data_IF_284941671330
#
_entry.id   IF_284941671330
#
_cell.length_a   1.000
_cell.length_b   1.000
_cell.length_c   1.000
_cell.angle_alpha   90.00
_cell.angle_beta   90.00
_cell.angle_gamma   90.00
#
_symmetry.space_group_name_H-M   'P 1'
#
loop_
_entity.id
_entity.type
_entity.pdbx_description
1 polymer ?
#
# COMPACT_ATOMS: atom_id res chain seq x y z
N UNK A 1 7.27 -0.01 -7.02
CA UNK A 1 6.80 -1.57 -6.83
C UNK A 1 6.67 -1.50 -5.40
N UNK A 2 5.78 -2.62 -4.44
CA UNK A 2 5.53 -1.90 -3.49
C UNK A 2 6.56 -2.66 -1.80
N UNK A 3 7.34 -3.39 -2.66
CA UNK A 3 8.10 -4.12 -1.25
C UNK A 3 9.56 -3.43 -2.07
N UNK A 4 9.70 -2.49 -2.67
CA UNK A 4 10.59 -1.32 -2.99
C UNK A 4 10.77 -0.22 -2.29
N UNK A 5 9.82 0.20 -1.33
CA UNK A 5 9.31 1.43 -0.65
C UNK A 5 10.02 1.29 0.45
N UNK A 6 10.49 2.30 0.59
CA UNK A 6 11.77 3.79 1.69
C UNK A 6 13.02 2.93 0.84
N UNK A 7 12.96 2.30 -0.44
CA UNK A 7 14.75 2.02 -0.66
C UNK A 7 15.27 3.83 -0.81
N UNK A 8 14.52 4.34 -1.47
CA UNK A 8 14.56 6.26 -1.87
C UNK A 8 13.14 6.27 -0.97
N UNK A 9 13.21 7.60 0.38
CA UNK A 9 12.49 7.65 1.24
C UNK A 9 11.05 8.61 0.10
N UNK A 10 10.04 8.33 0.48
CA UNK A 10 8.75 9.07 -0.29
C UNK A 10 9.07 10.54 -0.30
N UNK A 11 9.37 11.20 0.57
CA UNK A 11 9.68 12.34 0.64
C UNK A 11 10.91 13.10 0.03
N UNK A 12 12.02 12.01 -0.63
CA UNK A 12 13.03 12.58 -1.43
C UNK A 12 12.79 13.49 -2.74
N UNK A 13 13.48 14.24 -3.10
CA UNK A 13 13.35 14.66 -4.22
C UNK A 13 13.30 14.00 -5.65
N UNK A 14 14.10 13.30 -5.43
CA UNK A 14 13.47 12.20 -6.79
C UNK A 14 13.00 11.02 -6.65
N UNK A 15 12.43 11.04 -5.65
CA UNK A 15 11.19 10.47 -5.41
C UNK A 15 9.80 10.97 -6.29
N UNK A 16 9.33 9.84 -7.46
CA UNK A 16 8.32 10.53 -8.66
C UNK A 16 7.43 9.74 -8.29
N UNK A 17 7.21 8.75 -7.74
CA UNK A 17 6.36 7.86 -7.53
C UNK A 17 4.35 7.70 -7.43
N UNK A 18 4.36 9.77 -7.55
CA UNK A 18 3.36 10.53 -7.33
C UNK A 18 3.15 10.79 -9.10
N UNK A 19 3.68 11.05 -9.80
CA UNK A 19 4.54 11.54 -11.34
C UNK A 19 4.96 10.07 -12.10
N UNK A 20 4.21 8.84 -11.15
CA UNK A 20 4.54 7.84 -11.94
C UNK A 20 3.57 7.30 -13.25
N UNK A 21 2.46 7.54 -13.93
CA UNK A 21 2.25 8.09 -15.42
C UNK A 21 2.95 8.38 -16.10
N UNK A 22 3.08 9.76 -15.63
CA UNK A 22 3.78 10.72 -16.40
C UNK A 22 5.65 10.20 -16.84
N UNK A 23 5.96 9.67 -15.54
CA UNK A 23 7.35 8.41 -15.81
C UNK A 23 7.55 7.64 -16.99
N UNK A 24 5.96 7.09 -16.95
CA UNK A 24 5.75 5.66 -17.47
C UNK A 24 5.28 5.84 -19.72
N UNK A 25 4.76 7.24 -19.65
CA UNK A 25 4.46 7.35 -21.09
C UNK A 25 5.71 8.49 -21.94
N UNK A 26 6.41 8.82 -20.93
CA UNK A 26 7.23 10.01 -21.36
C UNK A 26 8.85 9.98 -21.47
N UNK A 27 9.11 8.95 -20.40
CA UNK A 27 10.58 8.51 -20.51
C UNK A 27 11.10 7.95 -21.77
N UNK A 28 12.60 8.43 -22.21
CA UNK A 28 12.87 8.03 -23.48
C UNK A 28 13.71 6.22 -22.98
N UNK A 29 14.13 6.74 -21.90
CA UNK A 29 14.97 5.25 -20.86
C UNK A 29 14.25 4.83 -19.49
N UNK A 30 13.63 3.35 -19.49
CA UNK A 30 13.26 3.01 -18.41
C UNK A 30 14.23 1.65 -17.92
N UNK A 31 14.46 1.64 -16.10
CA UNK A 31 15.56 0.83 -15.92
C UNK A 31 14.68 0.22 -14.92
N UNK A 32 14.32 -1.00 -14.74
CA UNK A 32 13.44 -2.40 -14.19
C UNK A 32 14.41 -2.54 -13.43
N UNK A 33 14.28 -2.68 -11.77
CA UNK A 33 15.66 -3.37 -10.86
C UNK A 33 15.11 -4.23 -10.41
N UNK A 34 15.36 -5.50 -10.57
CA UNK A 34 14.15 -6.67 -10.04
C UNK A 34 12.83 -6.74 -9.88
N UNK A 35 12.48 -5.72 -11.23
CA UNK A 35 10.90 -5.72 -11.15
C UNK A 35 10.65 -6.62 -12.25
N UNK A 36 9.18 -7.65 -11.96
CA UNK A 36 8.88 -8.42 -13.25
C UNK A 36 7.53 -7.48 -13.77
N UNK A 37 7.97 -7.24 -15.15
CA UNK A 37 6.99 -6.86 -16.06
C UNK A 37 5.62 -7.51 -16.14
N UNK A 38 5.02 -7.73 -14.80
CA UNK A 38 3.74 -8.33 -14.23
C UNK A 38 2.49 -7.43 -14.38
N UNK A 39 1.11 -7.79 -14.14
CA UNK A 39 0.40 -7.24 -14.09
C UNK A 39 0.15 -5.19 -13.55
N UNK A 40 1.20 -5.45 -12.36
CA UNK A 40 0.99 -4.69 -11.30
C UNK A 40 1.53 -2.87 -12.31
N UNK A 41 2.08 -3.60 -13.28
CA UNK A 41 3.33 -2.76 -14.52
C UNK A 41 2.45 -2.49 -15.56
N UNK A 42 1.14 -3.09 -15.51
CA UNK A 42 0.00 -3.47 -16.81
C UNK A 42 1.12 -3.83 -18.14
N UNK A 43 2.03 -5.24 -17.80
CA UNK A 43 2.97 -5.71 -18.28
C UNK A 43 3.69 -5.06 -19.91
N UNK A 44 4.05 -3.83 -19.18
CA UNK A 44 4.29 -2.70 -19.66
C UNK A 44 4.02 -2.01 -20.60
N UNK A 45 2.60 -2.28 -21.08
CA UNK A 45 1.94 -1.77 -21.84
C UNK A 45 1.79 0.03 -22.14
N UNK A 46 2.08 0.68 -20.74
CA UNK A 46 1.57 1.93 -20.56
C UNK A 46 2.85 2.79 -20.71
N UNK A 47 4.10 2.09 -21.17
CA UNK A 47 5.19 2.35 -21.46
C UNK A 47 5.23 3.55 -22.52
N UNK A 48 6.18 4.24 -22.24
CA UNK A 48 6.87 5.15 -24.15
C UNK A 48 7.35 3.77 -24.97
N UNK A 49 5.82 3.44 -25.92
CA UNK A 49 6.57 2.50 -27.18
C UNK A 49 8.19 2.80 -27.55
N UNK A 50 8.59 3.93 -27.11
CA UNK A 50 9.68 4.14 -28.31
C UNK A 50 11.01 4.08 -26.88
N UNK A 51 10.70 3.68 -25.68
CA UNK A 51 11.72 3.85 -25.14
C UNK A 51 12.49 2.72 -24.94
N UNK A 52 13.52 3.17 -24.32
CA UNK A 52 14.52 1.90 -23.78
C UNK A 52 14.57 1.88 -22.65
N UNK A 53 14.39 0.16 -22.83
CA UNK A 53 14.20 -0.92 -22.01
C UNK A 53 15.46 -0.95 -20.94
N UNK A 54 15.86 -1.24 -20.22
CA UNK A 54 17.06 -1.74 -19.19
C UNK A 54 16.44 -2.75 -17.98
N UNK A 55 16.71 -3.84 -18.03
CA UNK A 55 16.61 -4.88 -16.78
C UNK A 55 17.76 -5.69 -16.19
N UNK A 56 17.36 -5.37 -14.44
CA UNK A 56 18.62 -6.05 -13.82
C UNK A 56 17.54 -7.14 -13.39
N UNK A 57 18.17 -8.17 -12.91
CA UNK A 57 18.10 -9.12 -12.35
C UNK A 57 18.47 -9.97 -12.25
N UNK A 58 18.06 -10.98 -11.10
CA UNK A 58 19.17 -12.70 -11.29
C UNK A 58 18.61 -13.72 -11.88
N UNK A 59 17.55 -13.36 -12.02
CA UNK A 59 16.81 -14.39 -13.23
C UNK A 59 16.90 -14.14 -14.43
N UNK A 60 17.41 -14.99 -15.54
CA UNK A 60 17.88 -14.60 -16.82
C UNK A 60 16.02 -15.14 -17.54
N UNK A 61 14.75 -15.66 -17.13
CA UNK A 61 14.28 -16.35 -17.31
C UNK A 61 13.09 -14.92 -17.21
N UNK A 62 13.45 -14.21 -16.55
CA UNK A 62 12.50 -12.45 -16.30
C UNK A 62 12.84 -11.44 -17.14
N UNK A 63 13.79 -11.95 -18.43
CA UNK A 63 14.37 -10.82 -19.55
C UNK A 63 13.24 -11.09 -20.80
N UNK A 64 13.02 -10.56 -21.10
CA UNK A 64 12.56 -10.14 -22.74
C UNK A 64 10.69 -11.27 -22.23
N UNK A 65 10.23 -10.99 -20.68
CA UNK A 65 9.03 -11.78 -20.80
C UNK A 65 7.67 -11.27 -21.39
N UNK A 66 7.83 -9.97 -21.20
CA UNK A 66 6.43 -9.29 -21.56
C UNK A 66 6.86 -7.89 -22.97
N UNK A 67 8.13 -7.38 -23.21
CA UNK A 67 8.98 -6.52 -23.79
C UNK A 67 9.96 -6.46 -23.89
N UNK A 68 10.52 -6.60 -25.15
CA UNK A 68 11.85 -6.16 -25.81
C UNK A 68 13.09 -5.42 -24.75
N UNK A 69 13.83 -6.09 -24.28
CA UNK A 69 14.78 -5.52 -23.50
C UNK A 69 16.15 -4.97 -24.09
N UNK A 70 16.35 -3.82 -24.49
CA UNK A 70 17.54 -2.87 -25.12
C UNK A 70 18.64 -3.41 -24.13
N UNK A 71 18.54 -3.78 -22.73
CA UNK A 71 19.60 -4.25 -22.23
C UNK A 71 19.59 -4.81 -20.84
N UNK A 72 19.52 -6.02 -21.08
CA UNK A 72 19.75 -7.25 -20.18
C UNK A 72 21.06 -6.94 -19.27
N UNK A 73 21.22 -6.98 -17.47
CA UNK A 73 21.81 -6.86 -16.84
C UNK A 73 21.86 -8.27 -15.75
N UNK A 74 21.96 -9.52 -16.24
CA UNK A 74 21.70 -10.71 -15.62
C UNK A 74 22.69 -10.86 -14.24
N UNK A 75 22.34 -10.65 -13.08
CA UNK A 75 23.47 -11.13 -12.00
C UNK A 75 23.12 -10.53 -10.51
N UNK A 76 23.32 -10.79 -9.67
CA UNK A 76 23.13 -9.92 -8.09
C UNK A 76 22.96 -8.84 -8.28
N UNK A 77 22.38 -8.19 -7.88
CA UNK A 77 22.35 -6.50 -7.87
C UNK A 77 22.92 -5.39 -7.45
N UNK A 78 23.83 -6.34 -6.17
CA UNK A 78 24.82 -5.67 -5.84
C UNK A 78 26.19 -5.36 -6.41
N UNK A 79 26.42 -6.60 -7.09
CA UNK A 79 27.58 -6.72 -7.93
C UNK A 79 27.31 -5.99 -9.37
N UNK A 80 26.30 -5.85 -9.79
CA UNK A 80 25.59 -5.18 -10.84
C UNK A 80 25.85 -3.86 -10.72
N UNK A 81 25.38 -3.19 -9.46
CA UNK A 81 25.30 -1.65 -9.38
C UNK A 81 26.95 -1.14 -8.92
N UNK A 82 27.94 -2.22 -8.52
CA UNK A 82 29.31 -1.98 -8.65
C UNK A 82 30.21 -1.35 -9.32
N UNK A 83 29.76 -2.01 -10.63
CA UNK A 83 29.86 -2.04 -11.70
C UNK A 83 29.33 -0.69 -12.69
N UNK A 84 28.03 -0.42 -12.47
CA UNK A 84 27.41 0.25 -13.17
C UNK A 84 27.23 1.28 -12.55
N UNK A 85 27.49 1.72 -11.70
CA UNK A 85 27.58 3.44 -10.68
C UNK A 85 28.63 3.56 -11.37
N UNK A 86 29.69 3.45 -11.42
CA UNK A 86 31.38 3.80 -11.77
C UNK A 86 31.15 4.38 -13.69
N UNK A 87 30.34 3.21 -14.16
CA UNK A 87 30.53 3.81 -15.43
C UNK A 87 29.45 4.69 -15.87
N UNK A 88 28.67 5.15 -15.42
CA UNK A 88 27.21 5.94 -15.47
C UNK A 88 27.72 7.33 -15.19
N UNK A 89 28.84 7.39 -14.23
CA UNK A 89 29.63 8.37 -13.00
C UNK A 89 30.44 8.77 -14.75
N UNK A 90 31.15 8.08 -14.86
CA UNK A 90 32.46 8.44 -15.97
C UNK A 90 31.34 8.89 -17.36
N UNK A 91 30.21 7.82 -18.01
CA UNK A 91 29.92 8.71 -18.85
C UNK A 91 29.12 10.08 -19.02
N UNK A 92 28.88 10.76 -17.94
CA UNK A 92 28.33 11.93 -17.25
C UNK A 92 26.59 12.39 -17.15
N UNK A 93 26.16 11.33 -17.76
CA UNK A 93 24.40 10.60 -17.72
C UNK A 93 23.94 11.99 -16.81
N UNK A 94 23.10 12.70 -17.38
CA UNK A 94 22.28 13.80 -17.13
C UNK A 94 20.87 13.66 -17.43
N UNK A 95 19.67 13.63 -16.35
CA UNK A 95 18.31 14.13 -17.37
C UNK A 95 18.10 15.67 -17.75
N UNK A 96 17.74 15.86 -18.52
CA UNK A 96 17.19 17.24 -18.94
C UNK A 96 16.64 17.89 -17.69
N UNK A 97 16.68 19.27 -17.76
CA UNK A 97 15.93 20.37 -16.85
C UNK A 97 14.71 20.09 -16.93
N UNK A 98 13.95 20.03 -18.05
CA UNK A 98 12.93 20.31 -18.77
C UNK A 98 12.14 18.74 -17.78
N UNK A 99 12.70 18.08 -18.37
CA UNK A 99 11.98 16.11 -17.83
C UNK A 99 11.78 16.60 -16.68
N UNK A 100 13.21 16.57 -15.64
CA UNK A 100 13.15 16.92 -13.50
C UNK A 100 12.02 18.48 -13.42
N UNK A 101 11.72 19.40 -14.23
CA UNK A 101 10.62 20.07 -14.06
C UNK A 101 9.46 19.76 -13.79
N UNK A 102 8.98 19.02 -15.59
CA UNK A 102 7.55 18.01 -15.75
C UNK A 102 7.12 16.59 -14.67
N UNK A 103 8.20 16.55 -14.18
CA UNK A 103 7.91 15.10 -13.15
C UNK A 103 7.64 15.97 -11.77
N UNK A 104 8.31 17.06 -11.09
CA UNK A 104 8.39 18.19 -10.60
C UNK A 104 6.84 18.82 -10.56
N UNK A 105 6.24 19.16 -11.24
CA UNK A 105 5.05 19.78 -11.63
C UNK A 105 3.82 18.96 -11.44
N UNK A 106 4.28 17.84 -12.04
CA UNK A 106 3.16 16.42 -11.96
C UNK A 106 3.05 15.78 -10.49
N UNK A 107 4.03 15.77 -10.11
CA UNK A 107 4.44 15.34 -8.69
C UNK A 107 3.58 16.12 -7.75
N UNK A 108 3.56 17.93 -7.89
CA UNK A 108 2.91 18.81 -7.19
C UNK A 108 1.63 18.86 -7.10
N UNK A 109 1.28 18.68 -8.73
CA UNK A 109 -0.12 18.59 -8.71
C UNK A 109 -1.17 17.58 -8.03
N UNK A 110 -0.21 15.78 -8.21
CA UNK A 110 -1.06 14.95 -8.08
C UNK A 110 -1.02 15.25 -6.20
N UNK A 111 0.27 15.63 -5.71
CA UNK A 111 0.09 15.60 -4.10
C UNK A 111 -1.14 16.32 -3.94
N UNK A 112 -1.11 17.91 -4.65
CA UNK A 112 -2.77 18.89 -4.03
C UNK A 112 -4.35 18.32 -4.15
N UNK A 113 -3.94 17.44 -5.21
CA UNK A 113 -5.24 16.23 -5.30
C UNK A 113 -5.47 15.77 -4.05
N UNK A 114 -4.60 14.70 -3.45
CA UNK A 114 -4.41 14.22 -2.62
C UNK A 114 -4.42 14.89 -1.60
N UNK A 115 -4.02 15.92 -0.85
CA UNK A 115 -4.51 16.97 -0.09
C UNK A 115 -5.61 16.82 0.02
N UNK A 116 -6.05 17.50 -1.00
CA UNK A 116 -7.90 17.30 -1.21
C UNK A 116 -8.76 16.19 -0.84
N UNK A 117 -8.40 15.35 -1.08
CA UNK A 117 -9.06 13.94 -0.71
C UNK A 117 -8.88 13.99 0.76
N UNK A 118 -7.52 13.92 1.17
CA UNK A 118 -7.70 13.29 2.28
C UNK A 118 -7.97 14.47 3.48
N UNK A 119 -8.31 15.67 3.29
CA UNK A 119 -8.78 16.88 4.01
C UNK A 119 -10.54 17.18 3.76
N UNK A 120 -10.83 16.07 3.09
CA UNK A 120 -12.44 16.55 2.70
C UNK A 120 -13.44 16.07 3.74
N UNK A 121 -14.40 16.56 4.50
CA UNK A 121 -14.78 16.26 5.49
C UNK A 121 -16.19 15.24 5.35
N UNK A 122 -16.34 13.77 5.49
CA UNK A 122 -17.52 12.85 4.98
C UNK A 122 -17.87 12.44 6.57
N UNK A 123 -19.22 12.56 6.56
CA UNK A 123 -19.76 10.72 7.80
C UNK A 123 -20.56 10.20 7.55
N UNK A 124 -19.99 9.05 7.48
CA UNK A 124 -19.46 8.09 8.35
C UNK A 124 -17.73 8.71 7.14
N UNK A 125 -16.67 8.47 7.93
CA UNK A 125 -15.47 8.87 6.86
C UNK A 125 -14.97 7.78 5.90
N UNK A 126 -14.66 8.43 4.74
CA UNK A 126 -14.26 7.48 3.53
C UNK A 126 -12.78 7.16 3.90
N UNK A 127 -11.93 6.23 2.80
CA UNK A 127 -10.77 5.55 3.11
C UNK A 127 -9.63 6.86 2.81
N UNK A 128 -9.94 7.88 2.60
CA UNK A 128 -8.89 8.96 2.32
C UNK A 128 -8.85 9.66 3.70
N UNK A 129 -9.83 10.01 4.24
CA UNK A 129 -10.28 10.37 5.60
C UNK A 129 -9.83 9.73 6.94
N UNK A 130 -10.21 8.25 6.95
CA UNK A 130 -9.28 7.14 7.48
C UNK A 130 -7.91 7.10 7.21
N UNK A 131 -7.40 7.37 6.21
CA UNK A 131 -5.76 6.91 5.87
C UNK A 131 -5.32 8.06 6.42
N UNK A 132 -6.05 9.51 6.60
CA UNK A 132 -4.60 10.66 6.93
C UNK A 132 -3.67 10.73 8.11
N UNK A 133 -4.82 10.18 9.20
CA UNK A 133 -4.09 9.94 10.69
C UNK A 133 -3.23 9.16 10.63
N UNK A 134 -3.34 7.80 10.00
CA UNK A 134 -2.34 6.68 9.87
C UNK A 134 -1.08 7.34 8.75
N UNK A 135 -1.04 8.19 7.85
CA UNK A 135 -0.04 8.72 7.27
C UNK A 135 0.72 9.30 8.24
N UNK A 136 -0.03 10.31 8.77
CA UNK A 136 0.71 11.80 10.03
C UNK A 136 1.23 10.89 10.94
N UNK A 137 0.96 9.53 11.54
CA UNK A 137 1.52 8.60 12.62
C UNK A 137 2.99 8.30 11.91
N UNK A 138 2.79 7.31 10.88
CA UNK A 138 3.98 6.63 9.91
C UNK A 138 4.99 8.19 9.84
N UNK A 139 4.65 9.35 9.26
CA UNK A 139 5.67 10.03 9.11
C UNK A 139 6.29 10.96 10.53
N UNK A 140 5.28 10.84 11.60
CA UNK A 140 6.09 11.19 12.64
C UNK A 140 7.14 10.09 13.22
N UNK A 141 6.91 9.05 13.07
CA UNK A 141 7.50 7.89 13.70
C UNK A 141 7.98 7.01 12.33
N UNK A 142 8.99 6.83 11.78
CA UNK A 142 9.92 6.61 10.19
C UNK A 142 10.14 5.38 11.24
N UNK A 143 10.29 5.00 11.90
CA UNK A 143 11.06 3.68 12.42
C UNK A 143 9.79 2.39 12.59
N UNK A 144 8.48 3.15 12.66
CA UNK A 144 7.25 2.54 12.49
C UNK A 144 7.17 1.08 11.24
N UNK A 145 6.88 0.13 11.74
CA UNK A 145 6.30 -0.82 10.26
C UNK A 145 4.64 -0.69 10.01
N UNK A 146 4.73 -1.00 9.22
CA UNK A 146 3.47 -0.50 8.28
C UNK A 146 3.07 -1.89 7.92
N UNK A 147 2.18 -2.85 8.36
CA UNK A 147 1.54 -4.07 7.75
C UNK A 147 -0.11 -3.53 7.12
N UNK A 148 0.00 -3.61 5.93
CA UNK A 148 -1.54 -3.64 4.90
C UNK A 148 -2.10 -4.67 4.27
N UNK A 149 -3.07 -4.81 4.72
CA UNK A 149 -3.94 -5.98 4.08
C UNK A 149 -5.89 -5.88 3.56
N UNK A 150 -6.25 -6.49 2.86
CA UNK A 150 -7.35 -6.11 1.80
C UNK A 150 -7.17 -5.85 0.59
N UNK A 151 -8.31 -5.65 0.18
CA UNK A 151 -8.33 -5.35 -1.46
C UNK A 151 -8.72 -3.75 -1.34
N UNK A 152 -9.26 -2.86 -1.36
CA UNK A 152 -9.37 -1.34 -1.37
C UNK A 152 -8.37 -0.96 -0.34
N UNK A 153 -8.41 -1.05 0.84
CA UNK A 153 -7.83 -0.62 1.72
C UNK A 153 -5.81 -1.00 1.51
N UNK A 154 -5.83 -2.01 0.98
CA UNK A 154 -4.12 -2.57 0.65
C UNK A 154 -3.88 -0.96 -0.68
N UNK A 155 -4.82 -1.17 -1.81
CA UNK A 155 -4.48 -0.23 -2.74
C UNK A 155 -4.42 1.01 -2.61
N UNK A 156 -5.67 1.34 -1.83
CA UNK A 156 -5.47 3.03 -1.35
C UNK A 156 -4.23 3.27 -0.82
N UNK A 157 -4.28 2.29 0.19
CA UNK A 157 -3.24 2.58 1.45
C UNK A 157 -1.88 2.68 0.51
N UNK A 158 -1.69 2.00 0.07
CA UNK A 158 -0.24 2.09 -1.30
C UNK A 158 -0.07 3.16 -1.45
N UNK A 159 -1.51 4.05 -1.93
CA UNK A 159 -1.08 5.33 -2.69
C UNK A 159 -1.13 6.43 -2.03
N UNK A 160 -1.18 6.15 -0.82
CA UNK A 160 -1.67 7.60 0.27
C UNK A 160 -0.42 7.51 1.63
N UNK A 161 -0.02 6.30 2.04
CA UNK A 161 1.07 6.36 3.18
C UNK A 161 2.25 6.40 2.67
N UNK A 162 2.71 7.15 2.82
CA UNK A 162 4.25 7.58 2.74
C UNK A 162 5.06 6.59 3.10
N UNK A 163 6.44 5.49 3.04
CA UNK A 163 7.50 4.67 3.53
C UNK A 163 8.80 5.49 3.69
N UNK A 164 9.64 5.24 4.45
CA UNK A 164 11.11 6.29 4.88
C UNK A 164 11.90 5.44 4.94
N UNK A 165 11.27 4.16 5.28
CA UNK A 165 12.88 2.88 5.32
C UNK A 165 12.34 2.05 4.61
N UNK A 166 13.36 0.98 4.10
CA UNK A 166 13.52 0.04 3.29
C UNK A 166 12.75 -0.97 4.07
N UNK A 167 12.38 -1.67 3.30
CA UNK A 167 11.70 -2.62 4.39
C UNK A 167 10.28 -2.41 5.28
N UNK A 168 9.77 -1.61 5.57
CA UNK A 168 9.07 -0.76 7.13
C UNK A 168 7.66 -1.25 6.18
N UNK A 169 7.53 -1.41 5.09
CA UNK A 169 5.83 -1.91 4.73
C UNK A 169 6.11 -3.67 4.38
N UNK A 170 5.15 -3.90 4.84
CA UNK A 170 4.96 -5.43 4.76
C UNK A 170 3.12 -5.29 4.10
N UNK A 171 3.46 -6.22 3.14
CA UNK A 171 1.81 -6.19 2.14
C UNK A 171 2.14 -7.80 1.69
N UNK A 172 0.82 -8.63 1.05
CA UNK A 172 0.55 -9.26 0.47
C UNK A 172 0.98 -9.39 -1.04
N UNK A 173 2.08 -8.54 -1.83
CA UNK A 173 2.80 -8.27 -2.75
C UNK A 173 1.41 -8.17 -4.53
N UNK A 174 1.97 -9.30 -4.95
CA UNK A 174 1.40 -9.58 -6.24
C UNK A 174 0.06 -10.68 -5.94
N UNK A 175 0.41 -11.47 -4.76
CA UNK A 175 -0.83 -12.79 -4.71
C UNK A 175 -1.70 -11.98 -4.30
N UNK A 176 -1.81 -10.57 -3.81
CA UNK A 176 -3.25 -10.50 -3.48
C UNK A 176 -3.89 -11.47 -2.17
N UNK A 177 -2.79 -12.15 -1.51
CA UNK A 177 -4.07 -13.03 -0.34
C UNK A 177 -4.54 -12.05 0.36
N UNK A 178 -5.79 -12.81 1.03
CA UNK A 178 -6.27 -12.27 2.85
C UNK A 178 -5.43 -13.36 3.79
N UNK A 179 -5.51 -13.00 4.91
CA UNK A 179 -5.87 -13.38 6.17
C UNK A 179 -3.78 -13.90 6.46
N UNK A 180 -3.20 -13.28 6.48
CA UNK A 180 -1.59 -13.19 6.42
C UNK A 180 -1.14 -11.53 7.24
N UNK A 181 -2.22 -10.93 6.97
CA UNK A 181 -1.60 -8.94 7.21
C UNK A 181 -0.99 -9.57 9.16
N UNK A 182 -1.83 -9.69 10.11
CA UNK A 182 -1.64 -10.01 11.61
C UNK A 182 -0.53 -11.26 11.43
N UNK A 183 -0.20 -12.07 11.17
CA UNK A 183 1.00 -12.83 11.10
C UNK A 183 2.06 -12.15 10.30
N UNK A 184 1.81 -11.28 9.36
CA UNK A 184 3.01 -10.35 8.86
C UNK A 184 3.28 -9.29 10.78
N UNK A 185 2.49 -8.59 10.82
CA UNK A 185 2.32 -7.58 11.88
C UNK A 185 3.24 -8.21 13.24
N UNK A 186 2.87 -9.91 13.28
CA UNK A 186 3.58 -10.79 14.61
C UNK A 186 4.71 -11.05 14.17
N UNK A 187 4.96 -11.40 13.71
CA UNK A 187 6.10 -11.48 12.95
C UNK A 187 7.69 -10.73 12.98
N UNK A 188 6.97 -9.17 12.48
CA UNK A 188 7.37 -8.52 12.77
C UNK A 188 7.80 -7.67 13.81
N UNK A 189 6.69 -7.46 15.08
CA UNK A 189 7.11 -7.12 16.04
C UNK A 189 7.96 -8.02 16.88
N UNK A 190 7.81 -9.41 17.16
CA UNK A 190 9.09 -10.27 17.54
C UNK A 190 10.00 -10.09 16.67
N UNK A 191 10.35 -10.35 15.60
CA UNK A 191 11.78 -9.81 14.85
C UNK A 191 12.46 -8.91 15.47
N UNK A 192 11.78 -7.46 14.96
CA UNK A 192 12.51 -6.25 15.61
C UNK A 192 11.85 -5.67 16.95
N UNK A 193 11.35 -6.60 17.26
CA UNK A 193 11.11 -5.46 18.69
C UNK A 193 10.17 -3.93 18.75
N UNK A 194 9.86 -3.68 17.59
CA UNK A 194 9.16 -2.48 17.07
C UNK A 194 7.67 -2.30 16.80
N UNK A 195 7.37 -0.94 17.11
CA UNK A 195 6.18 -0.60 16.88
C UNK A 195 5.16 -0.49 15.59
N UNK A 196 4.25 -1.43 15.43
CA UNK A 196 3.60 -2.40 14.34
C UNK A 196 2.29 -1.58 14.37
N UNK A 197 1.54 -0.73 13.35
CA UNK A 197 0.80 -0.51 13.03
C UNK A 197 0.30 -1.50 11.25
N UNK A 198 -1.15 -2.34 11.86
CA UNK A 198 -1.75 -2.74 11.00
C UNK A 198 -2.99 -2.53 10.00
N UNK A 199 -3.01 -2.25 9.02
CA UNK A 199 -4.00 -1.93 8.59
C UNK A 199 -4.62 -2.56 7.50
N UNK A 200 -5.94 -3.11 7.55
CA UNK A 200 -6.84 -4.35 7.24
C UNK A 200 -8.11 -3.66 6.90
N UNK A 201 -8.76 -4.39 5.77
CA UNK A 201 -10.23 -4.19 5.87
C UNK A 201 -10.71 -5.32 6.58
N UNK A 202 -12.21 -5.46 6.63
CA UNK A 202 -12.91 -6.14 7.51
C UNK A 202 -12.97 -7.25 7.31
N UNK A 203 -13.18 -7.75 5.74
CA UNK A 203 -12.81 -8.75 4.84
C UNK A 203 -11.98 -9.39 5.18
N UNK A 204 -10.46 -9.01 5.31
CA UNK A 204 -9.18 -9.55 5.54
C UNK A 204 -8.99 -9.93 7.10
N UNK A 205 -9.23 -8.77 7.99
CA UNK A 205 -9.74 -9.42 9.38
C UNK A 205 -10.07 -10.76 9.77
N UNK A 206 -11.26 -10.83 8.86
CA UNK A 206 -12.21 -12.13 9.43
C UNK A 206 -11.33 -12.93 8.88
N UNK A 207 -10.57 -13.17 8.20
CA UNK A 207 -9.87 -14.44 8.15
C UNK A 207 -8.96 -14.52 9.41
N UNK A 208 -7.60 -13.92 9.79
CA UNK A 208 -7.18 -13.91 10.71
C UNK A 208 -7.40 -13.72 11.74
N UNK A 209 -8.33 -12.69 12.24
CA UNK A 209 -8.78 -12.09 13.37
C UNK A 209 -8.54 -12.35 15.04
N UNK A 210 -8.67 -14.03 15.04
CA UNK A 210 -8.19 -14.48 16.01
C UNK A 210 -6.90 -14.43 16.37
N UNK A 211 -5.82 -14.07 15.33
CA UNK A 211 -4.55 -14.26 16.07
C UNK A 211 -4.25 -12.53 17.12
N UNK A 212 -5.61 -11.73 16.88
CA UNK A 212 -5.65 -11.11 17.91
C UNK A 212 -5.07 -11.84 19.56
N UNK A 213 -5.43 -12.78 20.01
CA UNK A 213 -5.14 -13.88 21.27
C UNK A 213 -3.55 -14.09 21.13
N UNK A 214 -2.84 -14.02 20.59
CA UNK A 214 -1.35 -14.29 20.15
C UNK A 214 -0.79 -12.99 20.61
N UNK A 215 -1.07 -12.05 20.32
CA UNK A 215 -0.96 -10.75 20.21
C UNK A 215 -0.91 -9.89 21.17
N UNK A 216 -2.12 -10.54 22.17
CA UNK A 216 -2.48 -9.81 23.63
C UNK A 216 -1.54 -10.74 24.56
N UNK A 217 -1.60 -12.43 24.07
CA UNK A 217 -1.16 -13.38 25.07
C UNK A 217 0.44 -12.47 24.88
N UNK A 218 1.44 -12.47 24.16
CA UNK A 218 2.93 -11.90 23.84
C UNK A 218 3.05 -10.31 23.98
N UNK A 219 1.95 -9.86 24.90
CA UNK A 219 2.37 -8.17 24.99
C UNK A 219 2.65 -7.42 23.80
N UNK A 220 2.70 -7.57 22.31
CA UNK A 220 3.25 -7.04 21.28
C UNK A 220 2.65 -5.59 20.85
N UNK A 221 3.56 -4.90 20.48
CA UNK A 221 2.91 -3.17 20.26
C UNK A 221 2.57 -3.44 19.08
N UNK A 222 1.30 -4.18 18.56
CA UNK A 222 0.99 -3.85 17.48
C UNK A 222 -0.51 -3.07 17.73
N UNK A 223 -0.58 -2.04 16.96
CA UNK A 223 -1.87 -1.71 16.45
C UNK A 223 -2.72 -1.34 15.46
N UNK A 224 -3.64 -2.31 15.25
CA UNK A 224 -4.62 -2.55 14.32
C UNK A 224 -5.91 -1.98 13.92
N UNK A 225 -5.63 -1.76 12.72
CA UNK A 225 -6.95 -0.53 12.43
C UNK A 225 -7.88 -1.37 11.19
N UNK A 226 -9.12 -1.64 12.07
CA UNK A 226 -9.85 -2.75 10.85
C UNK A 226 -10.48 -1.62 10.18
N UNK A 227 -10.58 -1.42 8.80
CA UNK A 227 -11.69 -0.59 7.90
C UNK A 227 -12.81 -1.29 7.77
N UNK A 228 -13.95 -0.99 8.59
CA UNK A 228 -14.83 -1.59 8.05
C UNK A 228 -15.92 -0.77 7.53
N UNK A 229 -16.05 -1.76 6.08
CA UNK A 229 -17.00 -1.10 5.40
C UNK A 229 -18.56 -1.75 5.16
N UNK A 230 -18.24 -3.22 5.76
CA UNK A 230 -19.73 -3.69 5.82
C UNK A 230 -19.27 -4.68 4.63
N UNK A 231 -18.21 -5.04 4.08
CA UNK A 231 -17.89 -6.05 3.03
C UNK A 231 -16.43 -6.42 2.51
N UNK A 232 -16.44 -6.71 1.57
CA UNK A 232 -15.48 -7.26 0.15
C UNK A 232 -15.48 -6.17 -0.56
N UNK A 233 -14.80 -5.65 -1.04
CA UNK A 233 -14.58 -4.56 -2.09
C UNK A 233 -15.51 -3.37 -1.75
N UNK A 234 -16.41 -2.99 -2.25
CA UNK A 234 -17.32 -1.80 -2.19
C UNK A 234 -18.44 -2.10 -0.52
N UNK A 235 -18.16 -3.17 0.26
CA UNK A 235 -18.96 -3.15 1.14
C UNK A 235 -20.01 -3.50 1.14
N UNK A 236 -21.13 -3.41 2.08
CA UNK A 236 -22.30 -3.68 2.26
C UNK A 236 -23.19 -2.87 1.18
N UNK A 237 -24.36 -3.86 0.22
CA UNK A 237 -25.03 -3.33 -0.57
C UNK A 237 -25.73 -2.70 0.43
N UNK A 238 -26.95 -2.04 -0.49
CA UNK A 238 -27.93 -1.11 -0.17
C UNK A 238 -28.87 -1.73 0.92
N UNK A 239 -29.23 -2.53 0.91
CA UNK A 239 -30.01 -3.93 2.01
C UNK A 239 -29.06 -4.84 1.79
N UNK A 240 -28.05 -4.69 3.26
CA UNK A 240 -27.20 -5.87 3.91
C UNK A 240 -27.97 -6.69 4.81
N UNK A 241 -29.55 -6.42 4.83
CA UNK A 241 -30.45 -7.11 6.08
C UNK A 241 -31.45 -7.37 5.79
N UNK A 242 -31.69 -7.30 3.80
CA UNK A 242 -32.01 -8.39 2.73
C UNK A 242 -32.45 -9.81 3.24
N UNK A 243 -33.46 -10.48 2.71
CA UNK A 243 -33.71 -12.09 3.08
C UNK A 243 -32.68 -12.99 2.16
N UNK A 244 -31.92 -11.92 1.21
CA UNK A 244 -30.73 -12.64 0.84
C UNK A 244 -29.85 -11.89 0.00
N UNK A 245 -29.13 -11.54 1.31
CA UNK A 245 -27.66 -10.43 0.84
C UNK A 245 -26.44 -11.16 0.15
N UNK A 246 -26.02 -10.18 -0.83
CA UNK A 246 -24.41 -10.89 -1.80
C UNK A 246 -24.08 -11.47 -0.66
N UNK A 247 -23.11 -12.46 -1.23
CA UNK A 247 -21.96 -13.33 -0.21
C UNK A 247 -20.82 -12.07 -0.21
N UNK A 248 -21.12 -11.00 -0.70
CA UNK A 248 -19.77 -9.95 -0.33
C UNK A 248 -20.20 -9.26 0.78
N UNK A 249 -21.56 -9.54 1.29
CA UNK A 249 -21.46 -8.47 2.34
C UNK A 249 -21.37 -9.01 3.80
N UNK A 250 -21.12 -8.21 4.37
CA UNK A 250 -20.86 -8.13 5.85
C UNK A 250 -21.10 -7.44 7.00
N UNK A 251 -21.58 -7.80 8.42
CA UNK A 251 -22.47 -6.90 9.47
C UNK A 251 -21.45 -5.96 9.45
N UNK A 252 -22.23 -4.38 8.92
CA UNK A 252 -21.64 -3.51 8.97
C UNK A 252 -21.43 -2.90 10.47
N UNK A 253 -22.23 -3.52 11.21
CA UNK A 253 -22.32 -2.79 12.46
C UNK A 253 -21.36 -4.24 13.44
N UNK A 254 -20.48 -5.00 12.85
CA UNK A 254 -19.62 -5.34 13.78
C UNK A 254 -18.86 -4.73 14.66
N UNK A 255 -18.47 -5.09 15.33
CA UNK A 255 -17.61 -4.52 16.52
C UNK A 255 -16.16 -5.51 16.85
N UNK A 256 -15.48 -5.04 15.99
CA UNK A 256 -13.87 -6.08 15.59
C UNK A 256 -13.18 -5.45 16.82
N UNK A 257 -13.29 -4.26 17.35
CA UNK A 257 -12.52 -3.64 18.48
C UNK A 257 -12.97 -4.53 20.09
N UNK A 258 -13.98 -5.02 20.27
CA UNK A 258 -14.41 -6.17 20.79
C UNK A 258 -13.62 -7.12 20.97
N UNK A 259 -12.95 -7.93 20.13
CA UNK A 259 -11.92 -8.94 20.19
C UNK A 259 -11.04 -8.62 21.34
N UNK A 260 -10.50 -7.07 20.96
CA UNK A 260 -9.21 -6.88 21.82
C UNK A 260 -9.43 -7.09 23.62
N UNK A 261 -10.81 -6.38 23.46
CA UNK A 261 -11.35 -6.19 24.69
C UNK A 261 -11.02 -7.85 25.24
N UNK A 262 -11.92 -8.52 24.82
CA UNK A 262 -11.91 -9.99 25.33
C UNK A 262 -10.88 -10.56 25.64
N UNK A 263 -9.97 -10.06 25.16
CA UNK A 263 -8.01 -10.62 25.02
C UNK A 263 -7.33 -9.69 26.02
N UNK A 264 -7.90 -8.54 26.89
CA UNK A 264 -6.86 -7.90 27.48
C UNK A 264 -6.62 -6.95 26.69
N UNK A 265 -6.42 -6.58 25.71
CA UNK A 265 -6.08 -5.34 24.45
C UNK A 265 -6.97 -3.99 24.61
N UNK A 266 -6.21 -3.45 23.91
CA UNK A 266 -7.18 -1.88 24.13
C UNK A 266 -8.32 -1.84 22.54
N UNK A 267 -9.29 -1.26 22.87
CA UNK A 267 -10.90 -1.10 22.03
C UNK A 267 -11.19 0.04 21.81
N UNK A 268 -11.01 0.39 20.57
CA UNK A 268 -11.75 1.74 20.21
C UNK A 268 -12.39 0.98 18.95
N UNK A 269 -14.03 2.19 18.92
CA UNK A 269 -14.69 2.32 17.79
C UNK A 269 -14.92 3.86 17.42
N UNK A 270 -14.30 4.01 16.17
CA UNK A 270 -14.56 5.31 15.57
C UNK A 270 -15.33 5.42 14.21
N UNK A 271 -15.57 6.83 13.98
CA UNK A 271 -16.65 6.78 12.59
C UNK A 271 -15.98 8.14 11.95
N UNK A 272 -14.94 8.92 12.43
CA UNK A 272 -14.52 10.08 12.34
C UNK A 272 -13.06 10.23 12.18
N UNK A 273 -12.38 10.76 11.17
CA UNK A 273 -11.12 10.68 11.28
C UNK A 273 -10.52 11.52 12.43
N UNK A 274 -11.04 12.49 13.55
CA UNK A 274 -10.83 13.40 14.69
C UNK A 274 -10.71 11.92 15.50
N UNK A 275 -11.73 10.87 15.37
CA UNK A 275 -11.47 10.34 16.86
C UNK A 275 -10.34 9.05 16.54
N UNK A 276 -10.75 8.55 14.98
CA UNK A 276 -9.31 7.76 14.59
C UNK A 276 -8.32 7.89 15.26
N UNK A 277 -7.56 9.55 14.98
CA UNK A 277 -6.28 10.31 14.84
C UNK A 277 -6.06 9.99 16.80
N UNK A 278 -7.13 10.28 17.37
CA UNK A 278 -7.11 10.37 18.81
C UNK A 278 -6.51 9.21 19.34
N UNK A 279 -7.53 7.70 18.94
CA UNK A 279 -7.98 6.38 19.54
C UNK A 279 -6.45 5.84 18.85
N UNK A 280 -5.72 6.26 17.84
CA UNK A 280 -4.21 5.68 17.09
C UNK A 280 -3.73 6.43 18.02
N UNK A 281 -3.33 7.75 18.13
CA UNK A 281 -2.25 7.95 19.02
C UNK A 281 -1.89 7.46 20.55
N UNK A 282 -3.46 7.17 21.02
CA UNK A 282 -3.37 6.79 22.71
C UNK A 282 -2.91 5.18 22.20
N UNK A 283 -3.62 4.38 21.37
CA UNK A 283 -3.17 3.21 21.44
C UNK A 283 -1.43 3.33 21.02
N UNK A 284 -0.70 3.75 20.08
CA UNK A 284 0.76 3.72 20.08
C UNK A 284 1.17 4.25 20.97
N UNK A 285 1.07 4.71 21.78
CA UNK A 285 1.86 5.67 23.00
C UNK A 285 1.57 4.42 24.52
N UNK A 286 0.28 3.74 24.52
CA UNK A 286 0.62 2.93 25.43
C UNK A 286 0.91 1.66 25.31
N UNK A 287 1.68 1.45 24.02
CA UNK A 287 2.65 0.07 24.39
C UNK A 287 1.73 -1.14 24.08
N UNK A 288 0.68 -1.09 23.79
CA UNK A 288 -0.33 -2.50 24.21
C UNK A 288 -1.05 -2.61 23.03
N UNK A 289 -1.08 -3.88 22.37
CA UNK A 289 -2.30 -4.58 21.74
C UNK A 289 -3.21 -3.40 21.96
N UNK A 290 -3.64 -3.13 20.24
CA UNK A 290 -5.12 -2.45 20.16
C UNK A 290 -5.85 -2.84 18.73
N UNK A 291 -6.86 -3.33 18.69
CA UNK A 291 -8.08 -2.96 17.78
C UNK A 291 -8.84 -1.48 17.76
N UNK A 292 -8.50 -0.78 16.23
CA UNK A 292 -9.41 0.25 16.19
C UNK A 292 -10.26 -0.35 15.27
N UNK A 293 -12.19 -0.15 15.35
CA UNK A 293 -12.57 -0.05 14.40
C UNK A 293 -13.40 0.61 14.06
N UNK A 294 -12.60 0.87 12.57
CA UNK A 294 -12.78 2.40 12.02
C UNK A 294 -13.78 2.29 10.66
N UNK A 295 -15.18 2.55 11.02
CA UNK A 295 -16.36 2.25 10.63
C UNK A 295 -16.04 3.56 9.16
N UNK A 296 -15.94 3.20 8.45
CA UNK A 296 -15.90 3.54 6.87
C UNK A 296 -17.49 3.49 6.19
N UNK A 297 -17.71 5.05 5.40
CA UNK A 297 -18.49 4.71 4.37
C UNK A 297 -18.76 3.85 3.19
N UNK A 298 -19.54 2.76 2.86
CA UNK A 298 -19.26 1.70 2.16
C UNK A 298 -19.54 1.95 0.48
N UNK A 299 -19.90 3.27 0.60
CA UNK A 299 -20.43 4.29 -1.09
C UNK A 299 -19.19 4.66 -1.59
N UNK A 300 -18.07 5.16 -0.31
CA UNK A 300 -16.63 5.93 -1.20
C UNK A 300 -15.57 5.10 -1.62
N UNK A 301 -16.04 4.14 -1.51
CA UNK A 301 -14.79 2.83 -1.70
C UNK A 301 -14.61 2.99 -3.16
N UNK A 302 -14.45 3.64 -4.16
CA UNK A 302 -14.41 2.82 -5.75
C UNK A 302 -13.28 3.19 -5.71
N UNK A 303 -12.03 2.91 -5.47
CA UNK A 303 -10.42 2.59 -6.46
C UNK A 303 -10.65 1.07 -7.15
N UNK A 304 -11.02 1.19 -8.28
CA UNK A 304 -10.87 0.50 -9.71
C UNK A 304 -9.20 -0.70 -9.39
N UNK A 305 -9.13 -1.44 -8.37
CA UNK A 305 -8.06 -2.47 -8.57
C UNK A 305 -7.82 -2.90 -9.73
N UNK A 306 -6.48 -2.78 -9.63
CA UNK A 306 -5.74 -3.12 -10.91
C UNK A 306 -5.92 -4.61 -11.73
N UNK A 307 -7.09 -5.00 -11.46
CA UNK A 307 -7.74 -6.38 -12.19
C UNK A 307 -8.40 -6.45 -13.07
N UNK A 308 -8.57 -5.23 -13.87
CA UNK A 308 -8.75 -5.04 -15.09
C UNK A 308 -7.47 -5.37 -16.19
N UNK A 309 -6.00 -4.70 -15.61
CA UNK A 309 -4.48 -5.16 -16.22
C UNK A 309 -4.32 -6.62 -16.08
N UNK A 310 -5.09 -7.64 -15.49
CA UNK A 310 -4.65 -8.98 -15.48
C UNK A 310 -4.92 -9.73 -16.81
N UNK A 311 -6.00 -8.69 -17.71
CA UNK A 311 -5.50 -9.32 -19.04
C UNK A 311 -6.10 -8.31 -19.93
N UNK A 312 -5.37 -7.40 -20.34
CA UNK A 312 -5.13 -6.06 -20.97
C UNK A 312 -5.79 -6.94 -22.57
N UNK A 313 -5.35 -7.84 -22.92
CA UNK A 313 -5.73 -8.10 -24.56
C UNK A 313 -7.04 -8.54 -24.72
N UNK A 314 -7.78 -9.07 -23.69
CA UNK A 314 -9.43 -9.25 -23.42
C UNK A 314 -10.60 -7.93 -23.91
N UNK A 315 -10.42 -7.50 -24.38
CA UNK A 315 -11.06 -6.63 -24.33
C UNK A 315 -12.73 -6.56 -24.36
N UNK A 316 -12.92 -7.09 -23.37
CA UNK A 316 -14.19 -7.99 -22.70
C UNK A 316 -15.01 -6.45 -22.76
N UNK A 317 -15.64 -5.33 -22.93
CA UNK A 317 -16.41 -4.21 -22.75
C UNK A 317 -17.69 -4.65 -21.77
N UNK A 318 -17.68 -4.75 -20.57
CA UNK A 318 -18.78 -5.24 -19.65
C UNK A 318 -19.77 -3.48 -20.05
#
# INVERSE_FOLDING_TARGET
>A
MSMAKGLLPDDHESCVAAARSLSFSDADAIMLVGARLNWMLSHGEKFNPDAKLIQIDVDANEIDSNKKIAAPLVGDMKSVFNELTPAVKKAGIKASQDWLDALKAKKDENFAKMQKRLTTPRSPMGYYGALAPIKELIKKNPDTYLVSEGANTLDIGRNVIDIFKPRHRLDTGTWGVMGVGLGYAIGTAIETGKKVVCVEGDSAFGFDGMEIETICRLHLPITIVVFNNGGIYNGAEKDPAGSDPAPITLDAKGRYDKLAEAFGGLAYNVTTPEELDKALNEAFDADKPAIINAVIDPALGKESGHIGNLNPKLGIKH
#
